data_IF_774164113493
#
_entry.id   IF_774164113493
#
_cell.length_a   1.000
_cell.length_b   1.000
_cell.length_c   1.000
_cell.angle_alpha   90.00
_cell.angle_beta   90.00
_cell.angle_gamma   90.00
#
_symmetry.space_group_name_H-M   'P 1'
#
loop_
_entity.id
_entity.type
_entity.pdbx_description
1 polymer ?
#
# COMPACT_ATOMS: atom_id res chain seq x y z
N UNK A 1 29.05 -33.88 -14.56
CA UNK A 1 28.47 -32.70 -13.66
C UNK A 1 27.15 -32.56 -14.67
N UNK A 2 25.77 -32.87 -14.08
CA UNK A 2 24.61 -32.55 -14.64
C UNK A 2 24.75 -30.95 -14.99
N UNK A 3 23.84 -30.61 -16.44
CA UNK A 3 23.69 -29.41 -16.99
C UNK A 3 23.01 -28.54 -16.09
N UNK A 4 22.13 -28.79 -15.09
CA UNK A 4 21.74 -27.37 -14.18
C UNK A 4 22.41 -27.06 -13.24
N UNK A 5 23.83 -27.95 -13.08
CA UNK A 5 25.45 -27.23 -12.14
C UNK A 5 25.88 -26.35 -12.73
N UNK A 6 26.27 -26.71 -14.46
CA UNK A 6 26.90 -25.54 -15.41
C UNK A 6 25.94 -24.32 -15.46
N UNK A 7 24.77 -24.47 -15.71
CA UNK A 7 23.96 -23.04 -15.49
C UNK A 7 24.06 -22.29 -14.00
N UNK A 8 23.79 -22.55 -12.80
CA UNK A 8 23.81 -22.68 -11.59
C UNK A 8 25.47 -21.77 -11.25
N UNK A 9 26.19 -22.32 -12.12
CA UNK A 9 27.87 -21.88 -12.66
C UNK A 9 28.09 -20.89 -13.36
N UNK A 10 27.20 -20.56 -14.21
CA UNK A 10 27.80 -19.44 -15.06
C UNK A 10 26.95 -17.97 -14.47
N UNK A 11 28.31 -17.34 -14.48
CA UNK A 11 28.31 -15.99 -13.44
C UNK A 11 27.17 -15.21 -14.02
N UNK A 12 26.57 -14.50 -13.12
CA UNK A 12 25.34 -14.19 -13.83
C UNK A 12 25.68 -12.29 -13.63
N UNK A 13 25.40 -12.00 -15.09
CA UNK A 13 25.96 -10.80 -15.31
C UNK A 13 24.91 -9.61 -15.77
N UNK A 14 24.22 -8.76 -15.32
CA UNK A 14 23.12 -7.78 -15.64
C UNK A 14 23.51 -7.47 -17.36
N UNK A 15 22.81 -7.01 -18.29
CA UNK A 15 22.76 -7.00 -19.36
C UNK A 15 23.67 -4.95 -19.31
N UNK A 16 24.79 -5.30 -20.13
CA UNK A 16 25.44 -3.72 -20.15
C UNK A 16 26.59 -3.63 -19.09
N UNK A 17 26.49 -4.55 -17.84
CA UNK A 17 27.37 -4.17 -16.71
C UNK A 17 29.05 -5.26 -17.68
N UNK A 18 30.23 -4.68 -16.63
CA UNK A 18 30.91 -5.22 -17.12
C UNK A 18 31.33 -6.71 -16.16
N UNK A 19 31.93 -7.72 -17.24
CA UNK A 19 32.21 -9.12 -16.70
C UNK A 19 33.86 -9.41 -16.14
N UNK A 20 34.13 -8.57 -16.02
CA UNK A 20 35.60 -8.72 -16.21
C UNK A 20 36.68 -6.77 -15.58
N UNK A 21 37.50 -7.36 -14.72
CA UNK A 21 38.19 -6.36 -14.58
C UNK A 21 39.65 -6.36 -13.86
N UNK A 22 40.55 -5.60 -12.55
CA UNK A 22 41.58 -6.01 -12.45
C UNK A 22 41.54 -7.43 -11.59
N UNK A 23 40.80 -7.83 -11.24
CA UNK A 23 40.87 -9.17 -10.24
C UNK A 23 40.72 -9.99 -11.38
N UNK A 24 40.41 -9.74 -12.45
CA UNK A 24 39.97 -10.91 -13.75
C UNK A 24 38.38 -11.22 -13.54
N UNK A 25 38.12 -12.01 -14.40
CA UNK A 25 36.68 -12.63 -14.63
C UNK A 25 35.69 -12.59 -13.57
N UNK A 26 34.52 -12.22 -13.25
CA UNK A 26 33.79 -12.19 -12.72
C UNK A 26 33.15 -13.90 -12.23
N UNK A 27 32.97 -14.32 -11.25
CA UNK A 27 32.70 -15.68 -11.28
C UNK A 27 31.48 -15.63 -10.21
N UNK A 28 31.30 -14.69 -9.12
CA UNK A 28 30.25 -14.46 -8.43
C UNK A 28 28.74 -15.10 -9.29
N UNK A 29 28.00 -15.45 -8.16
CA UNK A 29 26.75 -16.13 -8.51
C UNK A 29 25.18 -15.18 -8.92
N UNK A 30 26.28 -13.92 -8.44
CA UNK A 30 25.33 -13.01 -8.44
C UNK A 30 25.90 -11.59 -7.91
N UNK A 31 25.49 -10.43 -9.25
CA UNK A 31 26.02 -9.30 -9.67
C UNK A 31 25.00 -8.41 -8.74
N UNK A 32 25.71 -7.45 -8.21
CA UNK A 32 24.82 -6.45 -7.76
C UNK A 32 23.96 -5.05 -8.46
N UNK A 33 22.95 -4.03 -8.18
CA UNK A 33 22.47 -3.09 -9.03
C UNK A 33 23.66 -2.42 -9.45
N UNK A 34 24.84 -1.67 -8.32
CA UNK A 34 25.83 -1.32 -8.52
C UNK A 34 26.81 -1.36 -9.81
N UNK A 35 26.81 -0.50 -10.82
CA UNK A 35 27.67 -0.91 -11.91
C UNK A 35 29.04 -0.72 -11.91
N UNK A 36 29.72 -2.19 -12.36
CA UNK A 36 30.95 -2.54 -12.02
C UNK A 36 32.15 -1.40 -12.74
N UNK A 37 33.11 -1.16 -11.89
CA UNK A 37 34.05 -0.52 -12.29
C UNK A 37 33.90 1.08 -12.33
N UNK A 38 33.00 1.61 -12.07
CA UNK A 38 32.71 2.99 -12.21
C UNK A 38 33.69 3.97 -11.78
N UNK A 39 34.01 3.90 -10.50
CA UNK A 39 34.80 5.06 -9.59
C UNK A 39 36.15 4.67 -9.59
N UNK A 40 36.35 3.39 -9.87
CA UNK A 40 38.10 2.95 -10.10
C UNK A 40 38.23 1.54 -10.93
N UNK A 41 39.41 1.52 -11.16
CA UNK A 41 39.65 0.26 -12.07
C UNK A 41 39.56 -0.87 -10.67
N UNK A 42 39.88 -0.76 -9.69
CA UNK A 42 40.69 -1.72 -8.12
C UNK A 42 39.28 -2.85 -7.61
N UNK A 43 38.46 -1.52 -8.19
CA UNK A 43 37.17 -2.07 -7.25
C UNK A 43 35.89 -2.51 -7.87
N UNK A 44 35.18 -3.63 -7.87
CA UNK A 44 34.33 -3.52 -9.03
C UNK A 44 32.71 -2.23 -8.51
N UNK A 45 32.31 -2.63 -7.32
CA UNK A 45 30.94 -2.06 -6.51
C UNK A 45 31.91 -1.21 -5.29
N UNK A 46 32.06 -0.38 -5.56
CA UNK A 46 32.76 0.94 -5.04
C UNK A 46 31.70 1.21 -4.12
N UNK A 47 30.59 1.31 -3.64
CA UNK A 47 29.71 1.57 -2.53
C UNK A 47 29.27 0.55 -1.73
N UNK A 48 28.69 -0.60 -2.49
CA UNK A 48 29.15 -1.92 -1.73
C UNK A 48 30.00 -2.72 -1.11
N UNK A 49 31.14 -2.26 -1.66
CA UNK A 49 32.77 -2.23 -0.78
C UNK A 49 32.64 -0.97 0.35
N UNK A 50 33.08 -0.06 -0.03
CA UNK A 50 33.09 0.94 0.97
C UNK A 50 32.14 0.70 2.01
N UNK A 51 31.01 0.88 1.98
CA UNK A 51 29.95 0.73 2.86
C UNK A 51 30.33 -0.63 4.00
N UNK A 52 31.29 -1.37 3.45
CA UNK A 52 31.77 -2.24 4.91
C UNK A 52 32.69 -1.89 6.22
N UNK A 53 33.01 -0.51 5.77
CA UNK A 53 34.14 -0.54 6.44
C UNK A 53 33.17 0.05 7.92
N UNK A 54 32.39 0.87 7.93
CA UNK A 54 31.56 1.35 9.30
C UNK A 54 31.18 -0.22 10.17
N UNK A 55 30.90 -1.20 9.64
CA UNK A 55 30.57 -2.28 10.00
C UNK A 55 31.67 -3.52 10.60
N UNK A 56 32.55 -3.18 10.24
CA UNK A 56 34.12 -3.69 10.05
C UNK A 56 34.44 -3.23 11.18
N UNK A 57 34.73 -1.62 11.89
CA UNK A 57 35.25 -0.90 13.02
C UNK A 57 33.91 -1.28 13.94
N UNK A 58 32.73 -1.23 14.03
CA UNK A 58 31.89 -1.61 15.06
C UNK A 58 31.91 -2.99 15.81
N UNK A 59 32.21 -3.77 14.55
CA UNK A 59 32.29 -5.24 15.17
C UNK A 59 33.65 -5.66 16.01
N UNK A 60 34.96 -4.66 16.04
CA UNK A 60 36.02 -4.99 16.17
C UNK A 60 35.82 -4.37 17.22
N UNK A 61 35.20 -2.91 17.33
CA UNK A 61 34.62 -2.00 18.73
C UNK A 61 33.72 -2.91 20.08
N UNK A 62 33.32 -3.51 19.21
CA UNK A 62 32.19 -4.75 20.47
C UNK A 62 33.22 -5.20 20.60
N UNK A 63 33.97 -6.23 20.01
CA UNK A 63 35.01 -6.99 20.45
C UNK A 63 35.85 -6.88 21.67
N UNK A 64 36.17 -5.60 21.45
CA UNK A 64 37.64 -4.49 22.55
C UNK A 64 36.85 -5.03 23.48
N UNK A 65 36.04 -3.71 23.42
CA UNK A 65 35.09 -3.55 24.45
C UNK A 65 34.15 -5.03 25.64
N UNK A 66 33.96 -6.33 25.00
CA UNK A 66 33.70 -7.56 25.90
C UNK A 66 34.38 -7.95 26.29
N UNK A 67 35.89 -7.60 25.81
CA UNK A 67 37.14 -8.27 26.03
C UNK A 67 37.74 -7.82 27.17
N UNK A 68 37.44 -6.44 27.34
CA UNK A 68 37.86 -5.58 28.76
C UNK A 68 36.71 -5.31 29.70
N UNK A 69 35.63 -5.08 29.41
CA UNK A 69 34.92 -4.42 30.48
C UNK A 69 34.31 -6.05 31.19
N UNK A 70 34.12 -7.18 30.20
CA UNK A 70 33.16 -8.48 31.04
C UNK A 70 34.76 -8.80 31.72
N UNK A 71 34.27 -9.34 33.37
CA UNK A 71 35.07 -9.98 34.28
C UNK A 71 35.50 -11.08 34.18
N UNK A 72 34.59 -11.73 34.26
CA UNK A 72 34.67 -13.37 33.60
C UNK A 72 35.47 -14.09 32.09
N UNK A 73 36.37 -14.07 32.67
CA UNK A 73 37.17 -14.71 31.22
C UNK A 73 36.14 -15.77 30.66
N UNK A 74 35.46 -16.59 30.73
CA UNK A 74 34.58 -17.23 30.08
C UNK A 74 33.83 -16.66 29.35
N UNK A 75 33.20 -15.62 29.51
CA UNK A 75 32.52 -14.74 29.52
C UNK A 75 32.78 -13.86 28.29
N UNK A 76 34.06 -13.07 28.53
CA UNK A 76 35.19 -12.90 27.63
C UNK A 76 34.61 -13.24 25.55
N UNK A 77 35.42 -14.17 26.04
CA UNK A 77 35.35 -15.40 24.67
C UNK A 77 34.05 -15.01 24.28
N UNK A 78 32.93 -15.70 25.11
CA UNK A 78 31.57 -15.63 24.37
C UNK A 78 30.98 -14.52 23.79
N UNK A 79 30.70 -13.50 24.57
CA UNK A 79 30.45 -11.93 23.93
C UNK A 79 31.58 -11.75 23.07
N UNK A 80 32.31 -11.19 22.90
CA UNK A 80 33.76 -11.18 22.01
C UNK A 80 33.63 -12.02 20.46
N UNK A 81 33.63 -13.28 20.42
CA UNK A 81 33.82 -13.72 19.37
C UNK A 81 33.11 -13.61 18.46
N UNK A 82 31.29 -13.64 18.67
CA UNK A 82 30.19 -12.87 17.60
C UNK A 82 30.76 -11.44 16.98
N UNK A 83 31.43 -10.73 17.81
CA UNK A 83 31.91 -9.31 17.55
C UNK A 83 32.93 -9.65 16.56
N UNK A 84 33.71 -10.21 16.80
CA UNK A 84 34.64 -10.54 15.98
C UNK A 84 34.18 -10.50 14.73
N UNK A 85 33.51 -12.16 14.81
CA UNK A 85 32.88 -12.60 14.19
C UNK A 85 32.18 -11.52 12.91
N UNK A 86 31.42 -10.38 13.31
CA UNK A 86 30.63 -9.64 12.62
C UNK A 86 31.86 -8.77 12.27
N UNK A 87 33.08 -8.42 12.33
CA UNK A 87 34.07 -7.97 11.46
C UNK A 87 34.78 -8.30 10.55
N UNK A 88 34.47 -10.13 10.60
CA UNK A 88 35.00 -10.95 9.62
C UNK A 88 34.13 -10.53 8.65
N UNK A 89 32.67 -11.02 8.78
CA UNK A 89 31.61 -10.68 7.78
C UNK A 89 31.56 -10.06 6.88
N UNK A 90 32.08 -8.16 7.60
CA UNK A 90 32.07 -7.11 6.53
C UNK A 90 33.57 -7.48 6.14
N UNK A 91 34.23 -7.85 6.60
CA UNK A 91 36.02 -8.42 5.75
C UNK A 91 35.46 -8.69 4.38
N UNK A 92 34.97 -9.85 4.78
CA UNK A 92 34.56 -10.67 2.97
C UNK A 92 34.10 -10.10 2.40
N UNK A 93 32.25 -9.59 2.92
CA UNK A 93 31.67 -8.29 2.20
C UNK A 93 32.26 -7.29 1.71
N UNK A 94 33.46 -7.02 1.80
CA UNK A 94 34.54 -5.57 1.20
C UNK A 94 35.08 -6.52 0.44
N UNK A 95 36.26 -7.68 0.34
CA UNK A 95 36.56 -8.29 -0.38
C UNK A 95 35.87 -8.51 -1.71
N UNK A 96 34.32 -9.46 -1.41
CA UNK A 96 33.31 -9.91 -2.72
C UNK A 96 33.02 -8.91 -3.43
N UNK A 97 32.34 -7.64 -2.72
CA UNK A 97 32.19 -6.68 -3.67
C UNK A 97 33.68 -6.15 -4.24
N UNK A 98 34.15 -6.35 -3.57
CA UNK A 98 35.46 -5.43 -4.67
C UNK A 98 36.09 -5.88 -5.65
N UNK A 99 35.97 -7.70 -5.60
CA UNK A 99 36.51 -8.59 -6.41
C UNK A 99 35.38 -9.37 -7.51
N UNK A 100 34.12 -9.57 -7.26
CA UNK A 100 33.08 -10.36 -7.68
C UNK A 100 33.39 -11.48 -7.82
N UNK A 101 34.12 -12.36 -6.79
CA UNK A 101 34.69 -13.40 -6.89
C UNK A 101 33.50 -14.83 -6.02
N UNK A 102 33.47 -15.49 -7.04
CA UNK A 102 32.49 -16.76 -6.29
C UNK A 102 33.17 -17.25 -4.86
N UNK A 103 34.36 -17.61 -5.18
CA UNK A 103 35.15 -17.55 -3.33
C UNK A 103 34.98 -17.05 -2.44
N UNK A 104 35.31 -15.52 -2.32
CA UNK A 104 34.70 -14.19 -1.97
C UNK A 104 33.48 -14.24 -1.22
N UNK A 105 32.40 -14.80 -2.06
CA UNK A 105 31.05 -14.50 -2.34
C UNK A 105 30.39 -15.17 -1.44
N UNK A 106 31.16 -16.95 -1.03
CA UNK A 106 30.54 -18.12 -0.47
C UNK A 106 31.18 -18.12 0.63
N UNK A 107 32.83 -18.17 0.38
CA UNK A 107 33.75 -18.30 2.11
C UNK A 107 33.58 -16.87 2.80
N UNK A 108 33.78 -15.83 2.35
CA UNK A 108 34.31 -14.62 2.96
C UNK A 108 33.10 -14.20 3.24
N UNK A 109 31.88 -13.99 2.71
CA UNK A 109 30.83 -12.93 2.86
C UNK A 109 29.41 -14.10 3.54
N UNK A 110 28.90 -14.90 2.62
CA UNK A 110 27.72 -16.03 3.03
C UNK A 110 28.09 -16.72 3.81
N UNK A 111 29.24 -17.47 3.98
CA UNK A 111 29.29 -18.57 4.97
C UNK A 111 29.56 -17.48 6.11
N UNK A 112 30.41 -17.06 6.33
CA UNK A 112 30.63 -16.13 8.02
C UNK A 112 29.23 -15.28 8.29
N UNK A 113 28.71 -15.22 7.76
CA UNK A 113 27.09 -15.21 8.29
C UNK A 113 26.61 -15.90 8.77
N UNK A 114 26.27 -16.95 8.29
CA UNK A 114 25.94 -18.66 9.13
C UNK A 114 26.56 -19.06 10.52
N UNK A 115 27.95 -18.72 10.47
CA UNK A 115 28.95 -18.76 11.50
C UNK A 115 28.75 -18.22 12.99
N UNK A 116 28.46 -16.98 12.15
CA UNK A 116 27.99 -15.48 13.37
C UNK A 116 26.78 -15.94 13.99
N UNK A 117 25.91 -16.24 13.17
CA UNK A 117 24.40 -15.80 13.71
C UNK A 117 24.24 -17.46 14.62
N UNK A 118 25.30 -18.56 13.70
CA UNK A 118 25.37 -19.65 15.07
C UNK A 118 25.90 -19.53 15.98
N UNK A 119 26.85 -18.76 16.38
CA UNK A 119 27.55 -18.03 17.30
C UNK A 119 25.95 -17.30 18.70
N UNK A 120 25.67 -16.70 18.03
CA UNK A 120 24.81 -16.04 18.19
C UNK A 120 23.33 -16.55 18.87
N UNK A 121 23.28 -17.87 18.17
CA UNK A 121 22.01 -18.99 18.74
C UNK A 121 22.67 -19.83 19.76
N UNK A 122 23.71 -20.29 20.19
CA UNK A 122 24.69 -20.41 21.01
C UNK A 122 24.65 -19.44 22.51
N UNK A 123 24.56 -17.85 21.98
CA UNK A 123 24.53 -17.24 23.00
C UNK A 123 22.67 -17.15 23.72
N UNK A 124 21.90 -17.15 23.25
CA UNK A 124 20.64 -17.36 23.27
C UNK A 124 20.07 -18.73 23.89
N UNK A 125 20.73 -19.93 23.74
CA UNK A 125 20.75 -21.27 24.28
C UNK A 125 21.39 -21.19 25.15
N UNK A 126 22.49 -21.43 25.38
CA UNK A 126 23.61 -21.66 26.44
C UNK A 126 22.57 -20.68 27.75
N UNK A 127 23.20 -21.72 29.00
CA UNK A 127 22.61 -21.13 30.25
C UNK A 127 23.83 -19.70 31.14
N UNK A 128 22.94 -18.80 31.59
CA UNK A 128 23.33 -17.47 32.38
C UNK A 128 24.77 -17.88 32.94
N UNK A 129 24.79 -18.93 33.79
CA UNK A 129 25.50 -18.73 35.25
C UNK A 129 26.85 -20.24 35.02
N UNK A 130 27.39 -20.36 33.31
CA UNK A 130 27.50 -21.48 33.14
C UNK A 130 28.04 -21.67 31.90
N UNK A 131 28.90 -22.68 31.41
CA UNK A 131 29.06 -23.21 29.86
C UNK A 131 28.03 -24.03 29.25
N UNK A 132 27.38 -23.95 27.57
CA UNK A 132 26.18 -24.58 27.45
C UNK A 132 26.85 -26.36 27.70
N UNK A 133 25.74 -27.08 27.76
CA UNK A 133 26.03 -28.86 27.48
C UNK A 133 27.21 -28.91 26.43
N UNK A 134 27.86 -29.98 26.37
CA UNK A 134 28.38 -30.08 25.04
C UNK A 134 27.93 -31.01 24.17
N UNK A 135 26.35 -31.53 24.21
CA UNK A 135 25.16 -31.55 23.66
C UNK A 135 25.08 -30.33 22.81
N UNK A 136 24.51 -29.08 23.20
CA UNK A 136 24.06 -28.21 22.67
C UNK A 136 25.34 -27.40 21.82
N UNK A 137 26.65 -27.42 21.94
CA UNK A 137 27.69 -27.02 21.43
C UNK A 137 27.88 -27.82 20.57
N UNK A 138 27.65 -29.25 20.33
CA UNK A 138 28.03 -29.97 18.99
C UNK A 138 26.60 -29.80 18.17
N UNK A 139 25.79 -29.64 19.10
CA UNK A 139 24.54 -29.43 18.10
C UNK A 139 24.67 -28.15 17.63
N UNK A 140 25.21 -27.08 17.56
CA UNK A 140 25.37 -25.66 17.41
C UNK A 140 26.52 -25.07 16.36
N UNK A 141 27.52 -26.19 16.69
CA UNK A 141 28.90 -26.07 15.78
C UNK A 141 28.13 -27.30 14.20
N UNK A 142 27.33 -28.35 14.70
CA UNK A 142 27.28 -28.60 13.41
C UNK A 142 26.43 -28.19 12.19
N UNK A 143 25.63 -27.07 12.98
CA UNK A 143 24.30 -26.18 11.91
C UNK A 143 25.04 -25.90 10.79
N UNK A 144 26.32 -24.60 11.02
CA UNK A 144 27.09 -23.92 9.87
C UNK A 144 27.92 -24.97 9.18
N UNK A 145 28.23 -25.94 9.78
CA UNK A 145 29.61 -27.49 9.13
C UNK A 145 28.46 -27.98 8.20
N UNK A 146 27.16 -28.33 8.32
CA UNK A 146 26.29 -29.15 7.48
C UNK A 146 25.72 -28.21 6.07
N UNK A 147 25.66 -26.72 6.67
CA UNK A 147 25.15 -25.94 5.77
C UNK A 147 26.27 -25.86 4.67
N UNK A 148 27.68 -25.38 5.16
CA UNK A 148 28.60 -25.35 4.22
C UNK A 148 28.99 -26.21 3.25
N UNK A 149 28.33 -27.85 4.39
CA UNK A 149 28.73 -28.80 2.78
C UNK A 149 27.90 -28.81 2.24
N UNK A 150 26.46 -28.49 2.52
CA UNK A 150 25.13 -28.19 1.61
C UNK A 150 25.02 -27.27 0.20
N UNK A 151 26.14 -26.68 0.76
CA UNK A 151 25.97 -25.28 -0.35
C UNK A 151 27.09 -25.00 -1.26
N UNK A 152 28.03 -26.04 -0.62
CA UNK A 152 29.50 -26.25 -1.69
C UNK A 152 29.14 -27.29 -2.63
N UNK A 153 27.70 -28.43 -2.16
CA UNK A 153 27.46 -29.13 -3.09
C UNK A 153 25.80 -28.76 -4.03
N UNK A 154 25.59 -27.47 -3.60
CA UNK A 154 24.37 -26.98 -4.65
C UNK A 154 24.88 -25.52 -4.47
N UNK A 155 25.78 -25.03 -4.99
CA UNK A 155 25.70 -23.54 -5.08
C UNK A 155 24.73 -22.55 -5.10
N UNK A 156 23.28 -22.55 -4.61
CA UNK A 156 22.23 -22.01 -4.86
C UNK A 156 22.34 -20.86 -3.69
N UNK A 157 22.36 -19.92 -3.81
CA UNK A 157 22.31 -18.80 -3.19
C UNK A 157 20.91 -18.63 -1.58
N UNK A 158 19.59 -19.01 -2.53
CA UNK A 158 18.74 -19.26 -1.86
C UNK A 158 18.70 -20.03 -0.46
N UNK A 159 19.37 -20.94 -0.53
CA UNK A 159 20.03 -22.11 0.50
C UNK A 159 20.56 -21.46 1.71
N UNK A 160 21.08 -20.76 1.21
CA UNK A 160 22.20 -20.02 1.62
C UNK A 160 20.70 -18.40 2.85
N UNK A 161 19.90 -18.06 1.55
CA UNK A 161 18.96 -16.97 2.22
C UNK A 161 17.83 -17.84 3.25
N UNK A 162 17.41 -19.23 2.80
CA UNK A 162 16.97 -19.73 3.53
C UNK A 162 17.08 -20.49 5.04
N UNK A 163 18.59 -20.95 5.30
CA UNK A 163 19.31 -21.31 6.64
C UNK A 163 19.51 -19.80 7.27
N UNK A 164 20.07 -18.97 6.53
CA UNK A 164 20.07 -17.86 7.32
C UNK A 164 18.51 -16.97 7.95
N UNK A 165 17.84 -17.48 7.28
CA UNK A 165 16.42 -16.91 8.02
C UNK A 165 15.97 -18.12 8.77
N UNK A 166 16.22 -19.09 9.01
CA UNK A 166 15.89 -20.33 9.82
C UNK A 166 16.44 -19.60 11.23
N UNK A 167 17.92 -19.56 11.22
CA UNK A 167 18.81 -19.14 12.14
C UNK A 167 18.18 -17.84 13.29
N UNK A 168 17.89 -16.81 12.30
CA UNK A 168 17.33 -15.75 12.77
C UNK A 168 16.04 -15.82 13.54
N UNK A 169 15.31 -16.59 13.05
CA UNK A 169 13.74 -17.31 13.87
C UNK A 169 14.54 -17.68 14.61
N UNK A 170 14.77 -18.76 14.69
CA UNK A 170 15.09 -19.79 15.87
C UNK A 170 15.91 -18.61 17.16
N UNK A 171 16.63 -17.79 17.15
CA UNK A 171 16.85 -16.55 17.99
C UNK A 171 15.65 -15.60 18.02
N UNK A 172 15.19 -15.31 17.43
CA UNK A 172 14.15 -14.28 17.19
C UNK A 172 13.33 -14.89 18.33
N UNK A 173 12.62 -16.50 17.97
CA UNK A 173 11.59 -17.30 19.18
C UNK A 173 12.30 -17.65 20.57
N UNK A 174 13.59 -17.75 20.90
CA UNK A 174 14.63 -17.41 22.03
C UNK A 174 14.72 -16.66 22.49
N UNK A 175 14.96 -15.45 22.10
CA UNK A 175 14.86 -14.40 22.71
C UNK A 175 13.63 -13.61 23.25
N UNK A 176 12.79 -14.01 22.66
CA UNK A 176 10.69 -13.30 23.24
C UNK A 176 10.56 -14.62 24.23
N UNK A 177 11.27 -15.77 24.53
CA UNK A 177 11.19 -16.64 25.90
C UNK A 177 11.90 -16.11 26.74
N UNK A 178 13.16 -15.64 26.48
CA UNK A 178 13.75 -15.04 27.52
C UNK A 178 13.35 -13.72 28.13
N UNK A 179 12.70 -13.04 27.30
CA UNK A 179 11.76 -11.53 27.67
C UNK A 179 10.92 -11.46 28.09
N UNK A 180 9.76 -12.37 27.91
CA UNK A 180 8.62 -13.18 28.84
C UNK A 180 9.17 -13.88 30.23
N UNK A 181 10.12 -14.42 30.80
CA UNK A 181 10.55 -15.14 32.07
C UNK A 181 10.42 -14.37 32.96
N UNK A 182 9.65 -13.92 34.06
CA UNK A 182 9.70 -13.01 35.02
C UNK A 182 10.41 -13.10 36.17
N UNK A 183 11.45 -13.98 35.89
CA UNK A 183 13.06 -14.23 36.87
C UNK A 183 13.51 -13.09 36.63
N UNK A 184 13.91 -12.94 35.46
CA UNK A 184 15.04 -11.99 34.95
C UNK A 184 14.68 -10.36 35.53
N UNK A 185 16.25 -9.86 35.59
CA UNK A 185 16.22 -8.35 35.92
C UNK A 185 14.99 -7.64 35.17
N UNK A 186 14.20 -6.72 35.27
CA UNK A 186 13.31 -5.72 34.35
C UNK A 186 14.02 -4.95 33.72
N UNK A 187 15.51 -4.11 34.18
CA UNK A 187 15.95 -2.96 33.91
C UNK A 187 16.67 -3.65 32.45
N UNK A 188 16.98 -5.07 32.89
CA UNK A 188 17.90 -5.68 31.80
C UNK A 188 16.81 -5.93 30.72
N UNK A 189 16.11 -6.41 30.71
CA UNK A 189 14.69 -6.65 30.24
C UNK A 189 13.85 -4.94 29.50
N UNK A 190 14.22 -4.29 29.73
CA UNK A 190 13.62 -2.80 29.20
C UNK A 190 14.91 -2.56 28.05
N UNK A 191 16.37 -2.59 28.53
CA UNK A 191 17.18 -2.27 27.59
C UNK A 191 17.28 -3.63 26.71
N UNK A 192 17.45 -4.91 26.66
CA UNK A 192 17.17 -5.98 25.50
C UNK A 192 16.10 -5.72 24.79
N UNK A 193 14.82 -4.83 25.31
CA UNK A 193 13.55 -4.69 24.78
C UNK A 193 14.42 -3.67 23.29
N UNK A 194 14.77 -2.97 23.92
CA UNK A 194 14.98 -1.16 23.42
C UNK A 194 15.56 -1.89 22.50
N UNK A 195 17.30 -2.73 22.80
CA UNK A 195 17.87 -2.93 21.13
C UNK A 195 17.08 -3.75 20.18
N UNK A 196 16.58 -4.71 21.03
CA UNK A 196 15.77 -5.93 19.75
C UNK A 196 14.36 -5.09 18.56
N UNK A 197 13.96 -4.09 19.48
CA UNK A 197 12.79 -3.64 18.71
C UNK A 197 13.72 -2.78 17.49
N UNK A 198 14.22 -1.93 17.85
CA UNK A 198 15.74 -0.84 16.91
C UNK A 198 16.19 -1.62 15.72
N UNK A 199 16.70 -2.60 16.56
CA UNK A 199 17.65 -3.70 15.79
C UNK A 199 16.26 -4.24 14.87
N UNK A 200 15.57 -4.89 15.30
CA UNK A 200 14.47 -5.31 14.08
C UNK A 200 14.03 -4.30 12.97
N UNK A 201 13.79 -2.69 13.63
CA UNK A 201 13.18 -2.18 12.23
C UNK A 201 14.30 -2.04 11.58
N UNK A 202 15.44 -1.69 12.17
CA UNK A 202 16.58 -1.24 10.71
C UNK A 202 16.56 -2.51 10.25
N UNK A 203 16.71 -3.67 10.35
CA UNK A 203 16.79 -5.22 9.90
C UNK A 203 15.53 -4.67 8.41
N UNK A 204 14.22 -4.70 8.92
CA UNK A 204 13.08 -4.95 8.08
C UNK A 204 13.29 -3.75 6.97
N UNK A 205 14.36 -2.20 7.85
CA UNK A 205 14.20 -1.48 6.85
C UNK A 205 15.71 -1.72 5.91
N UNK A 206 16.27 -1.76 6.32
CA UNK A 206 17.81 -2.66 4.85
C UNK A 206 17.10 -4.05 4.17
N UNK A 207 16.38 -4.63 4.53
CA UNK A 207 15.73 -5.90 3.94
C UNK A 207 14.82 -5.31 2.75
N UNK A 208 14.17 -3.89 3.00
CA UNK A 208 13.02 -3.39 2.44
C UNK A 208 13.92 -2.28 1.58
N UNK A 209 15.10 -2.09 1.68
CA UNK A 209 15.90 -1.00 1.00
C UNK A 209 16.93 -2.22 -0.26
N UNK A 210 17.17 -3.37 0.09
CA UNK A 210 17.46 -4.40 -0.49
C UNK A 210 16.79 -5.40 -1.67
N UNK A 211 15.67 -5.30 -1.39
CA UNK A 211 14.21 -6.00 -2.17
C UNK A 211 14.06 -4.67 -3.26
N UNK A 212 14.31 -3.02 -3.19
CA UNK A 212 14.18 -2.10 -3.74
C UNK A 212 15.31 -2.28 -4.95
N UNK A 213 16.55 -2.66 -4.18
CA UNK A 213 17.53 -2.38 -5.09
C UNK A 213 17.72 -3.48 -6.21
N UNK A 214 17.03 -4.98 -5.83
CA UNK A 214 16.99 -6.29 -6.64
C UNK A 214 15.60 -6.04 -7.63
N UNK A 215 14.53 -5.35 -7.34
CA UNK A 215 13.28 -5.54 -8.21
C UNK A 215 13.30 -4.04 -8.68
N UNK A 216 13.60 -2.97 -8.91
CA UNK A 216 13.57 -1.65 -9.38
C UNK A 216 14.82 -1.37 -9.79
N UNK A 217 16.14 -2.51 -10.20
CA UNK A 217 17.67 -1.71 -10.52
C UNK A 217 17.89 -1.54 -12.41
N UNK A 218 16.75 -2.22 -12.91
CA UNK A 218 16.68 -2.14 -14.47
C UNK A 218 16.24 -0.87 -14.29
N UNK A 219 14.83 0.20 -13.75
CA UNK A 219 14.33 0.94 -13.65
C UNK A 219 15.48 1.94 -13.42
N UNK A 220 15.95 2.04 -12.44
CA UNK A 220 16.85 3.05 -11.62
C UNK A 220 18.30 2.63 -12.85
N UNK A 221 18.45 1.90 -13.15
CA UNK A 221 19.84 2.18 -14.50
C UNK A 221 19.58 2.45 -15.52
N UNK A 222 18.36 2.22 -16.19
CA UNK A 222 17.83 2.34 -17.45
C UNK A 222 17.38 4.02 -17.22
N UNK A 223 16.82 4.48 -16.33
CA UNK A 223 16.45 6.00 -16.18
C UNK A 223 17.70 6.72 -15.75
N UNK A 224 18.73 6.57 -15.17
CA UNK A 224 20.09 7.22 -14.92
C UNK A 224 21.08 7.19 -16.40
N UNK A 225 21.00 6.03 -17.07
CA UNK A 225 21.62 6.41 -18.14
C UNK A 225 21.10 6.78 -19.20
N UNK A 226 19.68 6.82 -19.44
CA UNK A 226 19.09 7.96 -20.21
C UNK A 226 19.11 9.03 -20.04
N UNK A 227 19.30 9.50 -18.63
CA UNK A 227 19.66 11.00 -18.37
C UNK A 227 21.08 11.39 -18.27
N UNK A 228 22.16 10.31 -18.35
CA UNK A 228 23.29 10.77 -18.59
C UNK A 228 23.65 11.08 -20.18
N UNK A 229 23.03 9.82 -20.58
CA UNK A 229 22.66 10.01 -22.38
C UNK A 229 22.62 11.40 -22.41
N UNK A 230 21.70 12.00 -21.84
CA UNK A 230 20.57 13.43 -22.71
C UNK A 230 21.46 14.57 -22.13
N UNK A 231 21.91 14.27 -20.93
CA UNK A 231 22.71 15.15 -20.33
C UNK A 231 24.42 15.17 -21.20
N UNK A 232 24.70 14.12 -21.85
CA UNK A 232 25.98 14.09 -22.71
C UNK A 232 25.49 14.92 -23.86
N UNK A 233 24.11 14.37 -24.23
CA UNK A 233 23.80 15.06 -25.24
C UNK A 233 23.66 16.54 -25.73
N UNK A 234 23.49 17.48 -24.37
CA UNK A 234 23.37 18.78 -24.14
C UNK A 234 24.79 19.48 -23.56
N UNK A 235 26.03 18.90 -23.43
CA UNK A 235 26.95 19.11 -23.25
C UNK A 235 28.35 19.14 -24.27
N UNK A 236 27.90 18.19 -25.76
CA UNK A 236 29.04 18.58 -26.11
C UNK A 236 28.65 19.08 -27.52
N UNK A 237 29.27 20.32 -28.02
CA UNK A 237 29.19 20.97 -29.17
C UNK A 237 30.03 20.06 -30.29
N UNK A 238 28.95 20.36 -31.46
CA UNK A 238 28.58 19.92 -32.83
C UNK A 238 28.57 17.86 -32.67
N UNK A 239 27.45 17.71 -31.46
CA UNK A 239 26.64 16.17 -31.68
C UNK A 239 26.06 16.00 -32.88
N UNK A 240 25.82 15.04 -33.53
CA UNK A 240 25.48 14.64 -34.90
C UNK A 240 23.44 14.91 -34.32
N UNK A 241 22.93 15.19 -35.87
CA UNK A 241 21.03 15.54 -35.06
C UNK A 241 20.78 14.33 -34.44
N UNK A 242 19.83 14.99 -33.49
CA UNK A 242 19.56 13.06 -33.15
C UNK A 242 18.78 12.11 -33.65
N UNK A 243 18.73 10.67 -33.44
CA UNK A 243 18.31 10.21 -33.87
C UNK A 243 17.15 9.96 -34.24
N UNK A 244 16.24 9.52 -35.90
CA UNK A 244 15.35 10.00 -36.31
C UNK A 244 14.01 9.10 -35.55
N UNK A 245 14.50 7.58 -35.19
CA UNK A 245 13.40 7.03 -33.78
C UNK A 245 13.48 7.86 -32.73
N UNK A 246 14.33 8.52 -31.60
CA UNK A 246 14.36 9.39 -30.88
C UNK A 246 13.15 10.50 -31.07
N UNK A 247 13.21 11.12 -32.20
CA UNK A 247 12.60 12.62 -32.54
C UNK A 247 11.01 11.69 -33.62
N UNK A 248 10.82 10.06 -33.89
CA UNK A 248 9.39 9.40 -33.62
C UNK A 248 9.00 9.48 -32.40
N UNK A 249 9.82 8.79 -32.05
CA UNK A 249 9.05 8.64 -30.60
C UNK A 249 8.64 10.00 -29.50
N UNK A 250 9.33 11.35 -29.70
CA UNK A 250 9.25 12.31 -28.79
C UNK A 250 7.74 13.37 -29.62
N UNK A 251 7.55 12.80 -31.01
CA UNK A 251 6.49 12.87 -31.62
C UNK A 251 5.28 12.39 -30.89
N UNK A 252 5.66 11.07 -31.38
CA UNK A 252 4.16 10.12 -30.85
C UNK A 252 3.80 10.58 -29.21
N UNK A 253 4.92 10.73 -28.25
CA UNK A 253 4.48 10.83 -27.30
C UNK A 253 3.88 12.30 -26.71
N UNK A 254 4.45 13.18 -27.65
CA UNK A 254 3.48 15.08 -27.43
C UNK A 254 2.39 14.60 -28.09
N UNK A 255 2.12 14.43 -28.71
CA UNK A 255 0.83 13.85 -29.22
C UNK A 255 -0.16 13.35 -28.84
N UNK A 256 0.11 12.01 -28.54
CA UNK A 256 -0.79 11.09 -26.60
C UNK A 256 -1.35 12.26 -26.15
N UNK A 257 0.16 12.91 -25.30
CA UNK A 257 -0.55 13.80 -24.50
C UNK A 257 -1.41 14.99 -24.43
N UNK A 258 -0.88 15.51 -25.89
CA UNK A 258 -1.93 16.38 -26.56
C UNK A 258 -3.70 16.23 -25.97
N UNK A 259 -3.45 15.21 -27.16
CA UNK A 259 -5.22 14.48 -26.64
C UNK A 259 -6.01 14.16 -25.25
N UNK A 260 -5.20 13.89 -24.93
CA UNK A 260 -5.52 13.16 -23.29
C UNK A 260 -5.93 14.90 -22.44
N UNK A 261 -4.95 15.57 -22.59
CA UNK A 261 -5.31 16.89 -22.19
C UNK A 261 -6.57 17.68 -22.66
N UNK A 262 -6.74 17.50 -23.94
CA UNK A 262 -8.25 18.01 -24.78
C UNK A 262 -8.98 17.27 -24.18
N UNK A 263 -9.46 15.60 -23.90
CA UNK A 263 -9.79 14.70 -23.93
C UNK A 263 -10.70 14.95 -22.26
N UNK A 264 -9.48 15.60 -21.39
CA UNK A 264 -9.77 16.10 -19.70
C UNK A 264 -10.65 17.53 -20.27
N UNK A 265 -9.80 18.19 -21.11
CA UNK A 265 -10.77 19.57 -21.10
C UNK A 265 -11.91 19.48 -21.60
N UNK A 266 -12.29 18.37 -21.89
CA UNK A 266 -13.70 18.41 -22.41
C UNK A 266 -14.67 17.57 -21.43
N UNK A 267 -14.18 16.81 -20.72
CA UNK A 267 -14.46 16.15 -19.32
C UNK A 267 -14.49 17.41 -18.30
N UNK A 268 -13.97 18.18 -18.55
CA UNK A 268 -13.73 18.60 -17.07
C UNK A 268 -14.82 20.36 -17.08
N UNK A 269 -15.45 20.08 -18.38
CA UNK A 269 -16.45 21.13 -18.65
C UNK A 269 -15.76 22.62 -18.65
N UNK A 270 -14.49 22.82 -19.17
CA UNK A 270 -13.37 24.18 -18.82
C UNK A 270 -13.40 24.43 -16.95
N UNK A 271 -13.63 23.77 -16.63
CA UNK A 271 -13.15 24.42 -14.96
C UNK A 271 -11.27 24.57 -15.35
N UNK A 272 -10.70 25.28 -13.95
CA UNK A 272 -9.22 25.98 -14.42
C UNK A 272 -8.56 24.31 -13.72
N UNK A 273 -8.91 23.63 -13.52
CA UNK A 273 -7.85 22.41 -12.85
C UNK A 273 -7.08 21.74 -13.87
N UNK A 274 -7.35 22.54 -15.73
CA UNK A 274 -6.70 21.97 -16.50
C UNK A 274 -5.67 22.72 -17.19
N UNK A 275 -5.84 24.08 -16.42
CA UNK A 275 -4.69 25.03 -16.60
C UNK A 275 -3.02 24.45 -16.78
N UNK A 276 -3.23 24.42 -15.10
CA UNK A 276 -1.66 23.88 -14.75
C UNK A 276 -1.26 22.62 -15.87
N UNK A 277 -2.17 22.07 -16.35
CA UNK A 277 -1.40 20.85 -17.82
C UNK A 277 -1.10 21.15 -18.63
N UNK A 278 -2.28 22.33 -19.28
CA UNK A 278 -2.18 22.85 -20.33
C UNK A 278 -0.47 23.48 -20.43
N UNK A 279 -0.43 24.33 -19.65
CA UNK A 279 0.75 25.26 -19.56
C UNK A 279 1.74 24.40 -19.17
N UNK A 280 2.49 23.07 -18.52
CA UNK A 280 3.30 22.24 -18.39
C UNK A 280 3.47 21.63 -19.73
N UNK A 281 2.54 21.46 -20.32
CA UNK A 281 2.53 20.72 -21.59
C UNK A 281 3.48 21.58 -22.98
N UNK A 282 2.81 23.03 -22.80
CA UNK A 282 3.41 24.14 -23.76
C UNK A 282 4.80 24.49 -23.51
N UNK A 283 5.57 24.28 -22.48
CA UNK A 283 6.75 24.29 -21.66
C UNK A 283 7.65 23.50 -22.24
N UNK A 284 7.09 21.93 -22.45
CA UNK A 284 7.74 20.95 -22.54
C UNK A 284 7.38 20.96 -24.45
N UNK A 285 6.63 21.52 -25.03
CA UNK A 285 6.41 22.18 -26.71
C UNK A 285 7.72 23.11 -26.85
N UNK A 286 7.85 24.03 -26.27
CA UNK A 286 8.81 25.12 -26.76
C UNK A 286 10.19 24.48 -26.14
N UNK A 287 10.50 23.24 -25.46
CA UNK A 287 11.80 22.62 -25.51
C UNK A 287 12.09 21.97 -26.72
N UNK A 288 11.44 21.40 -27.33
CA UNK A 288 11.37 20.79 -28.32
C UNK A 288 11.13 21.25 -29.94
N UNK A 289 10.60 22.19 -29.78
CA UNK A 289 10.02 23.09 -31.36
C UNK A 289 10.99 23.21 -32.25
N UNK A 290 12.70 23.44 -31.78
CA UNK A 290 13.72 23.79 -32.52
C UNK A 290 14.18 22.39 -33.40
N UNK A 291 13.58 21.14 -32.76
CA UNK A 291 14.11 20.20 -33.63
C UNK A 291 12.70 19.13 -33.76
N UNK A 292 11.75 19.75 -33.66
CA UNK A 292 10.52 18.77 -33.66
C UNK A 292 9.35 19.62 -33.91
N UNK A 293 8.32 19.55 -34.97
CA UNK A 293 6.83 20.77 -35.15
C UNK A 293 6.02 20.03 -34.75
N UNK A 294 4.88 20.62 -34.17
CA UNK A 294 4.45 19.95 -33.09
C UNK A 294 3.20 21.10 -32.70
N UNK A 295 2.23 20.79 -33.16
CA UNK A 295 1.14 21.68 -33.41
C UNK A 295 0.49 22.25 -31.81
N UNK A 296 0.24 23.28 -31.64
CA UNK A 296 0.04 24.05 -31.01
C UNK A 296 -1.44 23.45 -30.10
N UNK A 297 -1.66 23.80 -28.89
CA UNK A 297 -3.26 23.59 -28.04
C UNK A 297 -4.28 24.65 -28.57
N UNK A 298 -5.67 24.49 -29.13
CA UNK A 298 -6.72 25.32 -29.28
C UNK A 298 -6.83 26.23 -28.41
N UNK A 299 -7.24 27.79 -28.31
CA UNK A 299 -7.26 28.60 -27.40
C UNK A 299 -8.88 27.89 -26.57
N UNK A 300 -8.30 27.98 -25.28
CA UNK A 300 -9.22 28.00 -24.06
C UNK A 300 -10.86 28.35 -24.56
N UNK A 301 -12.04 27.98 -24.35
CA UNK A 301 -13.19 28.40 -24.93
C UNK A 301 -14.07 28.91 -23.20
N UNK A 302 -14.01 30.57 -23.12
CA UNK A 302 -14.10 30.72 -21.89
C UNK A 302 -15.88 30.50 -22.25
N UNK A 303 -16.90 30.30 -20.99
CA UNK A 303 -18.37 30.27 -20.95
C UNK A 303 -18.97 31.90 -20.87
N UNK A 304 -19.86 32.00 -21.38
CA UNK A 304 -20.44 33.01 -21.49
C UNK A 304 -21.23 33.44 -20.47
N UNK A 305 -21.22 34.40 -20.06
CA UNK A 305 -21.96 34.59 -19.00
C UNK A 305 -23.45 34.41 -18.48
N UNK A 306 -24.23 33.62 -18.04
CA UNK A 306 -25.73 33.86 -17.83
C UNK A 306 -26.21 35.09 -17.47
N UNK A 307 -27.67 35.93 -18.39
CA UNK A 307 -28.18 36.66 -18.21
C UNK A 307 -28.60 37.29 -16.60
N UNK A 308 -28.82 38.01 -16.26
CA UNK A 308 -29.09 38.21 -14.98
C UNK A 308 -31.06 38.37 -14.97
N UNK A 309 -31.35 37.27 -14.02
CA UNK A 309 -32.85 37.54 -13.83
C UNK A 309 -33.81 38.66 -13.57
N UNK A 310 -34.78 39.11 -14.31
CA UNK A 310 -35.39 40.18 -13.95
C UNK A 310 -36.38 40.07 -12.19
N UNK A 311 -36.96 41.09 -11.66
CA UNK A 311 -37.31 41.02 -10.11
C UNK A 311 -38.74 40.17 -10.54
N UNK A 312 -39.52 40.21 -9.45
CA UNK A 312 -40.87 39.92 -9.86
C UNK A 312 -41.76 40.99 -9.44
N UNK A 313 -42.38 41.11 -10.52
CA UNK A 313 -43.80 42.22 -10.43
C UNK A 313 -45.14 41.20 -9.31
N UNK A 314 -45.05 42.21 -8.28
CA UNK A 314 -46.83 42.01 -7.69
C UNK A 314 -47.47 42.19 -8.13
N UNK A 315 -48.61 41.37 -8.56
CA UNK A 315 -50.06 41.79 -8.55
C UNK A 315 -50.78 40.72 -7.95
N UNK A 316 -51.62 41.37 -6.86
CA UNK A 316 -52.52 40.68 -6.07
C UNK A 316 -54.42 40.93 -7.41
N UNK A 317 -55.15 39.75 -7.33
CA UNK A 317 -56.40 39.81 -6.90
C UNK A 317 -57.01 38.53 -7.49
N UNK A 318 -57.89 37.48 -6.43
CA UNK A 318 -59.06 38.19 -6.20
C UNK A 318 -60.02 37.23 -7.20
N UNK A 319 -60.89 36.44 -6.96
CA UNK A 319 -62.09 35.57 -6.85
C UNK A 319 -62.82 35.89 -8.55
N UNK A 320 -63.60 34.74 -8.68
CA UNK A 320 -64.39 34.50 -9.56
C UNK A 320 -64.79 34.77 -11.15
N UNK A 321 -65.24 33.84 -11.69
CA UNK A 321 -66.08 33.23 -13.03
C UNK A 321 -65.88 34.21 -14.05
N UNK A 322 -66.16 33.55 -15.16
CA UNK A 322 -67.48 33.62 -15.98
C UNK A 322 -66.66 32.94 -17.57
N UNK A 323 -67.49 31.97 -18.08
CA UNK A 323 -67.57 31.94 -19.52
C UNK A 323 -69.07 31.68 -19.66
N UNK A 324 -69.99 32.27 -19.15
CA UNK A 324 -71.10 32.72 -20.59
C UNK A 324 -71.52 33.77 -21.20
N UNK A 325 -71.52 34.02 -21.96
CA UNK A 325 -71.98 34.75 -23.18
C UNK A 325 -73.46 35.08 -23.02
N UNK A 326 -73.98 36.89 -23.65
CA UNK A 326 -74.30 37.94 -23.29
C UNK A 326 -75.83 37.98 -23.63
N UNK A 327 -77.02 38.22 -22.55
CA UNK A 327 -78.27 38.82 -23.28
C UNK A 327 -78.49 40.07 -22.73
N UNK A 328 -79.37 40.85 -24.01
CA UNK A 328 -79.24 42.13 -23.54
C UNK A 328 -80.29 42.76 -22.23
N UNK A 329 -79.93 44.07 -22.34
CA UNK A 329 -80.99 44.82 -21.73
C UNK A 329 -81.85 45.60 -22.37
N UNK A 330 -83.03 45.71 -22.38
CA UNK A 330 -83.94 47.07 -22.82
C UNK A 330 -85.07 46.50 -23.31
N UNK A 331 -86.41 47.11 -23.22
CA UNK A 331 -87.37 47.02 -22.36
C UNK A 331 -88.45 46.86 -23.09
N UNK A 332 -89.51 46.83 -21.74
CA UNK A 332 -90.75 46.57 -20.87
C UNK A 332 -91.94 45.73 -21.41
N UNK A 333 -92.98 45.97 -20.45
CA UNK A 333 -93.87 46.12 -19.48
C UNK A 333 -94.17 44.74 -18.63
N UNK A 334 -94.11 45.08 -17.41
CA UNK A 334 -94.82 44.52 -16.12
C UNK A 334 -96.23 43.67 -16.51
N UNK A 335 -96.52 42.58 -15.37
CA UNK A 335 -97.94 42.12 -14.84
C UNK A 335 -97.82 41.24 -13.90
N UNK A 336 -98.10 41.26 -12.73
CA UNK A 336 -98.25 40.86 -11.20
C UNK A 336 -98.48 39.14 -11.07
N UNK A 337 -97.47 38.33 -9.98
CA UNK A 337 -97.86 36.86 -10.58
C UNK A 337 -97.92 36.25 -9.05
N UNK A 338 -98.36 36.18 -8.31
CA UNK A 338 -98.15 34.96 -6.92
C UNK A 338 -98.28 33.54 -7.43
N UNK A 339 -97.31 32.54 -7.21
CA UNK A 339 -97.36 31.41 -7.22
C UNK A 339 -98.81 30.93 -6.96
N UNK A 340 -99.03 29.56 -7.25
CA UNK A 340 -100.01 28.72 -7.24
C UNK A 340 -99.50 27.03 -6.35
N UNK A 341 -100.71 27.04 -5.58
CA UNK A 341 -100.65 25.94 -4.27
C UNK A 341 -99.90 24.50 -4.81
N UNK A 342 -100.45 24.25 -6.09
CA UNK A 342 -99.95 23.02 -6.58
C UNK A 342 -98.42 23.17 -7.00
N UNK A 343 -97.52 24.26 -7.86
CA UNK A 343 -96.23 24.32 -7.30
C UNK A 343 -94.90 24.27 -6.07
N UNK A 344 -95.49 24.36 -5.43
CA UNK A 344 -95.00 24.40 -4.01
C UNK A 344 -95.35 23.06 -3.63
N UNK A 345 -96.34 22.37 -3.53
CA UNK A 345 -96.21 20.97 -3.17
C UNK A 345 -94.71 19.86 -4.28
N UNK A 346 -95.43 20.11 -5.80
CA UNK A 346 -94.37 19.62 -6.39
C UNK A 346 -93.12 20.01 -6.33
N UNK A 347 -92.33 21.35 -6.21
CA UNK A 347 -91.46 21.85 -5.86
C UNK A 347 -91.05 20.96 -3.86
N UNK A 348 -91.42 21.12 -3.81
CA UNK A 348 -91.42 19.94 -1.94
C UNK A 348 -91.14 18.45 -2.11
N UNK A 349 -91.84 17.73 -2.83
CA UNK A 349 -91.62 16.59 -3.19
C UNK A 349 -89.81 16.25 -4.07
N UNK A 350 -89.94 17.39 -5.24
CA UNK A 350 -88.48 17.08 -5.47
C UNK A 350 -87.17 17.43 -4.43
N UNK A 351 -87.86 18.45 -3.35
CA UNK A 351 -86.58 18.87 -2.37
C UNK A 351 -86.60 17.34 -1.48
N UNK A 352 -87.63 16.74 -1.12
CA UNK A 352 -87.82 15.26 -0.44
C UNK A 352 -86.89 14.55 -1.24
N UNK A 353 -86.60 14.09 -2.41
CA UNK A 353 -86.01 13.28 -3.73
C UNK A 353 -84.87 13.70 -3.56
N UNK A 354 -84.24 14.96 -3.51
CA UNK A 354 -83.14 15.49 -3.29
C UNK A 354 -82.34 15.33 -2.45
N UNK A 355 -83.05 15.40 -1.20
CA UNK A 355 -81.96 15.52 0.03
C UNK A 355 -82.31 13.68 0.77
N UNK A 356 -82.89 12.92 0.26
CA UNK A 356 -82.99 11.23 -0.03
C UNK A 356 -81.43 10.52 -0.86
N UNK A 357 -81.47 11.18 -1.82
CA UNK A 357 -80.13 11.32 -2.91
C UNK A 357 -78.99 11.72 -2.01
N UNK A 358 -79.15 12.43 -1.48
CA UNK A 358 -77.65 13.10 -0.75
C UNK A 358 -78.00 11.97 1.15
N UNK A 359 -78.69 11.48 1.64
CA UNK A 359 -78.47 10.71 2.57
C UNK A 359 -77.99 9.48 2.13
N UNK A 360 -78.12 9.18 1.19
CA UNK A 360 -77.58 8.17 0.38
C UNK A 360 -76.43 7.81 -0.20
N UNK A 361 -75.29 9.34 -0.45
CA UNK A 361 -74.01 9.01 -0.86
C UNK A 361 -73.73 9.20 0.51
N UNK A 362 -74.19 10.30 1.66
CA UNK A 362 -73.59 10.08 3.18
C UNK A 362 -73.47 8.66 3.42
N UNK A 363 -74.35 8.03 3.22
CA UNK A 363 -74.83 6.41 3.88
C UNK A 363 -73.43 5.77 3.25
N UNK A 364 -72.99 5.76 1.73
CA UNK A 364 -72.16 5.48 1.18
C UNK A 364 -70.65 5.37 1.42
N UNK A 365 -70.51 7.20 1.70
CA UNK A 365 -68.99 7.94 1.74
C UNK A 365 -68.75 7.03 3.67
N UNK A 366 -69.69 7.19 4.52
CA UNK A 366 -69.65 6.60 5.93
C UNK A 366 -68.95 4.84 5.94
N UNK A 367 -70.16 4.58 4.91
CA UNK A 367 -69.50 2.45 4.47
C UNK A 367 -68.12 2.84 4.39
N UNK A 368 -68.03 3.76 3.16
CA UNK A 368 -66.08 3.30 2.72
C UNK A 368 -65.18 4.18 3.61
N UNK A 369 -65.56 5.45 4.55
CA UNK A 369 -64.81 5.64 5.62
C UNK A 369 -64.60 4.71 6.78
N UNK A 370 -65.47 4.31 6.98
CA UNK A 370 -65.64 2.54 8.08
C UNK A 370 -64.21 1.83 7.74
N UNK A 371 -64.46 1.65 5.85
CA UNK A 371 -63.83 0.42 5.47
C UNK A 371 -62.53 0.70 5.61
N UNK A 372 -62.06 2.02 5.35
CA UNK A 372 -60.55 2.54 5.32
C UNK A 372 -60.27 2.52 6.81
N UNK A 373 -60.58 2.93 8.23
CA UNK A 373 -60.57 2.70 9.31
C UNK A 373 -60.13 1.42 9.12
N UNK A 374 -61.32 0.40 9.34
CA UNK A 374 -60.57 -0.98 9.48
C UNK A 374 -59.35 -1.21 8.77
N UNK A 375 -59.03 -1.21 7.49
CA UNK A 375 -57.85 -1.20 6.79
C UNK A 375 -56.44 -0.68 7.38
N UNK A 376 -56.92 0.63 8.20
CA UNK A 376 -55.56 0.97 8.90
C UNK A 376 -55.30 0.44 9.88
N UNK A 377 -56.64 0.00 10.59
CA UNK A 377 -56.22 -0.96 11.82
C UNK A 377 -55.61 -2.32 11.83
N UNK A 378 -56.30 -2.46 11.05
CA UNK A 378 -55.16 -4.06 10.37
C UNK A 378 -54.07 -3.49 9.97
N UNK A 379 -53.90 -2.87 8.96
CA UNK A 379 -52.17 -2.00 9.00
C UNK A 379 -51.36 -2.05 9.87
N UNK A 380 -52.21 -1.23 11.35
CA UNK A 380 -51.56 -0.79 12.06
C UNK A 380 -51.08 -2.25 13.38
N UNK A 381 -51.77 -2.97 13.36
CA UNK A 381 -51.75 -4.56 14.23
C UNK A 381 -50.48 -4.97 13.28
N UNK A 382 -50.62 -5.06 12.07
CA UNK A 382 -49.26 -5.71 11.03
C UNK A 382 -47.96 -4.86 11.24
N UNK A 383 -48.21 -4.04 11.31
CA UNK A 383 -46.49 -2.61 11.88
C UNK A 383 -46.27 -2.80 13.48
N UNK A 384 -47.30 -3.20 14.19
CA UNK A 384 -46.84 -3.59 15.79
C UNK A 384 -46.26 -4.67 15.77
N UNK A 385 -46.43 -6.15 15.05
CA UNK A 385 -45.75 -7.71 14.73
C UNK A 385 -44.53 -7.00 14.23
N UNK A 386 -44.24 -6.24 13.41
CA UNK A 386 -43.01 -5.89 12.45
C UNK A 386 -42.06 -5.22 13.15
N UNK A 387 -42.54 -4.31 13.98
CA UNK A 387 -41.63 -3.66 15.01
C UNK A 387 -41.15 -4.52 16.38
N UNK A 388 -41.66 -5.10 16.95
CA UNK A 388 -41.86 -6.66 17.40
C UNK A 388 -40.46 -7.29 17.03
N UNK A 389 -40.63 -7.87 15.82
CA UNK A 389 -39.61 -8.93 15.14
C UNK A 389 -38.35 -7.95 14.96
N UNK A 390 -38.59 -6.96 14.59
CA UNK A 390 -37.39 -6.03 14.31
C UNK A 390 -36.64 -5.61 15.72
N UNK A 391 -37.37 -5.82 17.25
CA UNK A 391 -36.94 -5.91 18.10
C UNK A 391 -35.91 -6.63 18.78
N UNK A 392 -36.30 -8.03 18.18
CA UNK A 392 -35.73 -9.25 18.34
C UNK A 392 -34.84 -9.63 17.41
N UNK A 393 -34.59 -9.06 16.31
CA UNK A 393 -33.12 -8.76 15.21
C UNK A 393 -32.57 -8.02 16.39
N UNK A 394 -32.52 -6.78 16.68
CA UNK A 394 -32.27 -5.87 17.57
C UNK A 394 -31.01 -6.11 18.07
N UNK A 395 -31.76 -7.37 19.24
CA UNK A 395 -31.06 -8.07 20.00
C UNK A 395 -30.50 -8.96 19.71
N UNK A 396 -30.93 -9.87 19.33
CA UNK A 396 -29.81 -11.12 18.25
C UNK A 396 -28.55 -10.24 18.02
N UNK A 397 -28.71 -9.26 17.63
CA UNK A 397 -27.46 -8.18 16.69
C UNK A 397 -26.46 -7.62 17.61
N UNK A 398 -27.56 -6.98 18.84
CA UNK A 398 -27.01 -6.73 20.19
C UNK A 398 -25.97 -8.07 21.11
N UNK A 399 -26.72 -9.20 20.48
CA UNK A 399 -26.00 -10.21 21.44
C UNK A 399 -24.29 -11.11 20.49
N UNK A 400 -24.73 -10.72 19.50
CA UNK A 400 -23.40 -10.85 18.08
C UNK A 400 -22.44 -10.13 17.95
N UNK A 401 -22.76 -8.31 18.35
CA UNK A 401 -21.86 -7.37 18.36
C UNK A 401 -20.98 -7.92 19.91
N UNK A 402 -21.58 -7.98 21.05
CA UNK A 402 -21.42 -8.07 22.48
C UNK A 402 -20.17 -9.49 22.41
N UNK A 403 -20.56 -10.47 21.74
CA UNK A 403 -19.34 -11.91 21.47
C UNK A 403 -18.38 -11.20 20.32
N UNK A 404 -18.15 -10.43 19.30
CA UNK A 404 -17.38 -10.20 18.79
C UNK A 404 -16.48 -9.36 19.64
N UNK A 405 -16.94 -8.31 20.06
CA UNK A 405 -16.44 -7.43 20.78
C UNK A 405 -15.53 -8.39 21.77
N UNK A 406 -15.49 -9.34 22.28
CA UNK A 406 -15.46 -9.78 23.57
C UNK A 406 -14.13 -10.57 23.22
N UNK A 407 -13.92 -10.86 21.84
CA UNK A 407 -13.15 -11.83 20.59
C UNK A 407 -12.08 -10.48 20.64
N UNK A 408 -12.69 -9.20 20.02
CA UNK A 408 -11.49 -7.92 20.07
C UNK A 408 -10.60 -8.26 20.97
N UNK A 409 -11.56 -7.89 22.47
CA UNK A 409 -10.55 -7.68 23.71
C UNK A 409 -9.80 -8.88 23.84
N UNK A 410 -10.11 -9.94 23.33
CA UNK A 410 -9.12 -11.50 23.99
C UNK A 410 -7.90 -11.00 22.64
N UNK A 411 -8.12 -10.83 21.60
CA UNK A 411 -6.91 -10.92 20.48
C UNK A 411 -6.45 -9.75 20.59
N UNK A 412 -6.73 -8.37 21.21
CA UNK A 412 -6.46 -7.13 21.63
C UNK A 412 -5.10 -7.54 23.21
N UNK A 413 -5.50 -8.12 23.45
CA UNK A 413 -4.75 -8.50 24.62
C UNK A 413 -3.76 -9.28 24.51
N UNK A 414 -3.84 -10.71 23.89
CA UNK A 414 -3.08 -11.40 23.23
C UNK A 414 -2.21 -10.51 22.37
N UNK A 415 -2.35 -9.35 21.68
CA UNK A 415 -1.45 -8.73 20.66
C UNK A 415 -0.57 -7.36 21.62
N UNK A 416 -1.32 -7.26 22.63
CA UNK A 416 -0.50 -6.36 23.95
C UNK A 416 0.79 -7.15 24.71
N UNK A 417 0.20 -8.50 24.87
CA UNK A 417 1.30 -9.01 25.66
C UNK A 417 2.24 -10.43 24.71
N UNK A 418 1.56 -10.25 23.21
CA UNK A 418 2.46 -11.15 22.33
C UNK A 418 3.00 -10.24 21.35
N UNK A 419 2.50 -9.01 21.60
CA UNK A 419 2.74 -7.85 20.45
C UNK A 419 3.82 -8.09 19.31
N UNK A 420 5.09 -8.07 20.31
CA UNK A 420 6.81 -8.62 19.26
C UNK A 420 6.77 -9.48 18.96
N UNK A 421 6.27 -11.02 19.14
CA UNK A 421 6.02 -11.96 18.59
C UNK A 421 5.20 -12.28 17.40
N UNK A 422 3.98 -11.45 17.43
CA UNK A 422 2.96 -11.50 16.51
C UNK A 422 3.18 -10.39 15.61
N UNK A 423 4.30 -9.51 15.55
CA UNK A 423 5.00 -8.31 14.60
C UNK A 423 6.07 -9.22 14.04
N UNK A 424 6.73 -10.02 14.73
CA UNK A 424 7.72 -10.47 14.23
C UNK A 424 7.38 -11.76 13.51
N UNK A 425 6.50 -12.40 13.88
CA UNK A 425 5.72 -13.62 12.89
C UNK A 425 5.21 -13.05 11.36
N UNK A 426 4.56 -12.26 11.50
CA UNK A 426 3.84 -11.63 10.47
C UNK A 426 4.88 -10.73 9.65
N UNK A 427 6.34 -10.13 10.51
CA UNK A 427 6.79 -9.89 9.51
C UNK A 427 7.64 -11.01 8.36
N UNK A 428 7.83 -12.05 8.93
CA UNK A 428 8.34 -13.09 8.61
C UNK A 428 7.36 -13.63 7.61
N UNK A 429 5.56 -13.69 7.61
CA UNK A 429 5.16 -13.94 6.83
C UNK A 429 4.81 -13.30 5.65
N UNK A 430 5.13 -12.24 5.88
CA UNK A 430 5.55 -11.22 4.91
C UNK A 430 6.64 -10.72 3.88
N UNK A 431 7.50 -11.42 4.83
CA UNK A 431 8.72 -11.93 3.85
C UNK A 431 9.10 -13.08 3.19
N UNK A 432 8.64 -13.90 3.76
CA UNK A 432 8.35 -15.67 2.58
C UNK A 432 7.22 -14.77 1.66
N UNK A 433 6.32 -14.44 1.97
CA UNK A 433 5.16 -14.41 0.55
C UNK A 433 6.45 -13.24 -0.13
N UNK A 434 7.06 -12.52 -0.04
CA UNK A 434 7.37 -11.32 -0.74
C UNK A 434 9.14 -11.90 -1.40
N UNK A 435 10.05 -12.80 -0.75
CA UNK A 435 10.92 -13.65 -0.93
C UNK A 435 10.00 -15.28 -2.15
N UNK A 436 8.70 -15.64 -2.03
CA UNK A 436 8.47 -16.49 -3.02
C UNK A 436 7.79 -15.73 -4.09
N UNK A 437 7.04 -14.15 -4.34
CA UNK A 437 6.08 -13.48 -4.92
C UNK A 437 7.43 -12.72 -6.18
N UNK A 438 8.76 -12.11 -5.42
CA UNK A 438 9.23 -11.43 -6.16
C UNK A 438 11.05 -12.36 -6.55
N UNK A 439 11.10 -13.75 -6.42
CA UNK A 439 12.17 -14.67 -6.75
C UNK A 439 11.30 -15.76 -7.42
N UNK A 440 10.23 -16.11 -7.75
CA UNK A 440 9.32 -16.90 -9.27
C UNK A 440 9.49 -16.16 -10.13
#
# INVERSE_FOLDING_TARGET
>A
MSEHVIRALEAVHRTGQKAYGFWGNHTATIDWCEDNYTHTQYIAEWYNTVSNIPFIALGLYGAYYSLVEIPSAMHRWRFAAPHFGIACVGLGSFIFHATLNWYAQVLLDEMPMIYVSSMVLYLVFAPTDGSGSLKLKIGIASVPLIITALYLRFPYPVIHQLCFAGIMLSIGYRLVGLIRNPKHNPDAIFDAKYYIITGAFMFILAFGIWNIDNTFCDFWTMTLSQALELQRFSTLPGSPAPPPSLITQITRNMDSLRTSILDIEVEAKGREEVRPLREQWERMRKMVEEQVKIDSLPPVREPTPPLPPSPPSSKRKASDDAIFQPYKDEPAPYEDGSPSHDDILLQQRQMMDDQDTHLDRLSSSIRNQRDISLQINDELEVHTGLLEALDHELDSTGDRLSRARRRLDHVARGAKDNGSAVAIGVLIFVLLILIIVFKT
#
